data_IF_341480688762
#
_entry.id   IF_341480688762
#
_cell.length_a   1.000
_cell.length_b   1.000
_cell.length_c   1.000
_cell.angle_alpha   90.00
_cell.angle_beta   90.00
_cell.angle_gamma   90.00
#
_symmetry.space_group_name_H-M   'P 1'
#
loop_
_entity.id
_entity.type
_entity.pdbx_description
1 polymer ?
#
# COMPACT_ATOMS: atom_id res chain seq x y z
N UNK A 1 -11.85 0.78 -0.22
CA UNK A 1 -11.66 1.94 -0.11
C UNK A 1 -12.28 2.50 -1.54
N UNK A 2 -12.39 3.95 -1.25
CA UNK A 2 -12.53 4.63 -2.87
C UNK A 2 -11.14 5.05 -3.68
N UNK A 3 -10.97 5.64 -5.07
CA UNK A 3 -9.37 5.53 -5.41
C UNK A 3 -9.55 6.83 -4.59
N UNK A 4 -10.12 7.75 -5.15
CA UNK A 4 -9.56 9.28 -3.67
C UNK A 4 -9.30 8.69 -2.81
N UNK A 5 -8.98 8.43 -1.85
CA UNK A 5 -8.88 8.21 -0.37
C UNK A 5 -7.16 7.59 -0.45
N UNK A 6 -7.23 6.95 -1.22
CA UNK A 6 -5.70 6.27 -1.51
C UNK A 6 -4.32 8.02 -1.43
N UNK A 7 -3.57 7.50 -0.66
CA UNK A 7 -2.21 8.57 -0.83
C UNK A 7 -0.87 7.79 -1.42
N UNK A 8 0.18 8.75 -1.92
CA UNK A 8 1.72 8.03 -2.05
C UNK A 8 2.09 8.18 -0.84
N UNK A 9 2.45 7.09 -0.40
CA UNK A 9 2.95 6.50 1.28
C UNK A 9 2.29 6.47 1.83
N UNK A 10 0.49 6.63 1.59
CA UNK A 10 -0.37 5.83 2.30
C UNK A 10 -0.02 4.53 2.51
N UNK A 11 -0.27 3.96 3.76
CA UNK A 11 -0.60 2.44 3.95
C UNK A 11 -2.13 2.52 4.25
N UNK A 12 -2.21 0.96 3.85
CA UNK A 12 -3.51 0.46 3.65
C UNK A 12 -3.70 -1.24 3.82
N UNK A 13 -5.02 -1.99 4.11
CA UNK A 13 -5.26 -3.38 4.24
C UNK A 13 -6.28 -3.49 3.42
N UNK A 14 -5.45 -5.01 3.02
CA UNK A 14 -6.83 -6.04 1.98
C UNK A 14 -7.46 -7.06 2.72
N UNK A 15 -8.60 -7.75 2.51
CA UNK A 15 -9.13 -8.21 2.79
C UNK A 15 -8.40 -9.97 3.01
N UNK A 16 -7.24 -10.04 2.45
CA UNK A 16 -6.25 -10.86 3.52
C UNK A 16 -5.75 -10.87 4.41
N UNK A 17 -5.57 -9.56 4.98
CA UNK A 17 -5.22 -8.97 6.23
C UNK A 17 -3.66 -8.28 6.22
N UNK A 18 -3.19 -8.50 4.99
CA UNK A 18 -1.70 -7.90 4.35
C UNK A 18 -1.67 -6.69 4.78
N UNK A 19 -0.64 -5.92 4.76
CA UNK A 19 -0.59 -4.66 4.73
C UNK A 19 0.58 -4.02 3.79
N UNK A 20 -0.38 -3.03 3.00
CA UNK A 20 -0.07 -2.50 1.92
C UNK A 20 0.88 -0.77 2.09
N UNK A 21 1.85 -0.13 1.05
CA UNK A 21 2.00 1.18 0.87
C UNK A 21 1.79 1.02 -0.87
N UNK A 22 0.87 2.30 -0.48
CA UNK A 22 0.64 3.40 -1.80
C UNK A 22 2.04 3.54 -2.58
N UNK A 23 2.43 3.43 -3.63
CA UNK A 23 3.69 3.93 -4.87
C UNK A 23 3.38 4.80 -5.75
N UNK A 24 2.28 4.78 -5.98
CA UNK A 24 1.29 5.19 -7.46
C UNK A 24 -0.36 5.30 -7.64
N UNK A 25 -0.84 6.45 -7.71
CA UNK A 25 -1.67 6.58 -8.16
C UNK A 25 -2.20 7.08 -9.58
N UNK A 26 -2.83 5.80 -10.40
CA UNK A 26 -3.22 6.29 -11.47
C UNK A 26 -4.71 6.80 -11.51
N UNK A 27 -5.55 6.91 -12.85
CA UNK A 27 -6.85 7.41 -12.84
C UNK A 27 -7.82 6.77 -12.74
N UNK A 28 -7.60 5.03 -12.55
CA UNK A 28 -8.14 4.12 -12.43
C UNK A 28 -7.59 3.01 -11.52
N UNK A 29 -6.56 2.93 -11.33
CA UNK A 29 -5.66 1.80 -10.63
C UNK A 29 -4.54 2.34 -9.62
N UNK A 30 -4.00 1.91 -8.38
CA UNK A 30 -2.91 2.04 -7.84
C UNK A 30 -2.00 1.48 -7.32
N UNK A 31 -1.18 1.66 -7.91
CA UNK A 31 0.07 0.59 -7.54
C UNK A 31 0.79 0.62 -6.14
N UNK A 32 1.03 -0.57 -5.71
CA UNK A 32 1.50 -0.57 -4.13
C UNK A 32 2.28 -1.75 -3.74
N UNK A 33 3.30 -1.58 -2.83
CA UNK A 33 4.09 -2.71 -2.57
C UNK A 33 3.71 -3.17 -1.12
N UNK A 34 4.06 -4.69 -0.87
CA UNK A 34 3.25 -5.30 0.32
C UNK A 34 4.48 -5.63 1.46
N UNK A 35 4.35 -4.57 2.90
CA UNK A 35 4.95 -4.33 3.54
C UNK A 35 5.04 -5.82 4.37
N UNK A 36 4.25 -7.30 4.08
CA UNK A 36 4.19 -8.17 4.79
C UNK A 36 5.47 -9.07 4.22
N UNK A 37 5.52 -8.89 3.06
CA UNK A 37 7.09 -9.56 2.68
C UNK A 37 8.42 -9.89 2.98
N UNK A 38 8.86 -8.48 4.05
CA UNK A 38 10.04 -8.40 4.83
C UNK A 38 9.57 -7.74 5.82
N UNK A 39 9.43 -8.49 6.56
CA UNK A 39 8.85 -7.63 7.98
C UNK A 39 10.24 -7.20 9.05
N UNK A 40 11.13 -8.12 8.66
CA UNK A 40 12.51 -8.09 9.18
C UNK A 40 13.44 -6.65 8.56
N UNK A 41 13.32 -6.54 7.28
CA UNK A 41 13.82 -5.50 6.86
C UNK A 41 13.58 -4.40 6.21
N UNK A 42 13.11 -2.90 7.04
CA UNK A 42 12.54 -2.20 6.21
C UNK A 42 13.34 -1.49 4.88
N UNK A 43 14.40 -1.84 4.44
CA UNK A 43 15.73 -1.64 3.25
C UNK A 43 14.30 -2.19 1.94
N UNK A 44 14.37 -3.06 2.27
CA UNK A 44 13.33 -3.46 1.00
C UNK A 44 12.26 -2.58 0.40
N UNK A 45 11.70 -1.41 1.18
CA UNK A 45 11.14 -0.28 0.78
C UNK A 45 11.50 0.98 0.49
N UNK A 46 12.98 0.88 0.77
CA UNK A 46 13.44 2.24 -0.01
C UNK A 46 14.07 2.20 -1.37
N UNK A 47 12.91 3.17 -1.99
CA UNK A 47 12.85 3.10 -3.27
C UNK A 47 12.31 4.45 -3.89
N UNK A 48 12.52 4.35 -5.24
CA UNK A 48 12.22 3.67 -6.34
C UNK A 48 13.58 3.61 -6.54
N UNK A 49 14.27 2.42 -7.43
CA UNK A 49 13.40 1.35 -7.47
C UNK A 49 13.05 0.52 -5.99
N UNK A 50 12.38 0.15 -5.59
CA UNK A 50 12.15 -1.10 -4.06
C UNK A 50 12.64 -2.24 -4.60
N UNK A 51 13.13 -3.02 -3.84
CA UNK A 51 13.67 -4.32 -3.93
C UNK A 51 12.50 -5.26 -4.06
N UNK A 52 11.01 -5.32 -3.89
CA UNK A 52 10.00 -6.01 -3.55
C UNK A 52 9.38 -5.51 -5.14
N UNK A 53 8.30 -6.41 -5.27
CA UNK A 53 7.35 -6.12 -6.32
C UNK A 53 6.34 -5.31 -6.52
N UNK A 54 6.55 -4.32 -7.05
CA UNK A 54 4.51 -3.60 -7.14
C UNK A 54 4.14 -4.35 -7.77
N UNK A 55 2.46 -4.00 -6.91
CA UNK A 55 1.13 -4.63 -7.30
C UNK A 55 0.21 -3.50 -7.93
N UNK A 56 -0.29 -3.81 -9.32
CA UNK A 56 -1.34 -2.97 -9.73
C UNK A 56 -2.71 -3.56 -8.83
N UNK A 57 -3.24 -2.62 -8.50
CA UNK A 57 -4.70 -2.74 -7.89
C UNK A 57 -5.48 -2.26 -8.57
N UNK A 58 -6.52 -2.73 -9.24
CA UNK A 58 -7.56 -1.89 -9.85
C UNK A 58 -9.16 -1.83 -9.34
N UNK A 59 -9.96 -1.80 -10.09
CA UNK A 59 -11.24 -0.87 -9.07
C UNK A 59 -11.24 -2.21 -8.42
N UNK A 60 -11.73 -3.13 -8.62
CA UNK A 60 -12.16 -4.09 -8.16
C UNK A 60 -11.38 -4.39 -6.55
N UNK A 61 -10.05 -4.66 -6.93
CA UNK A 61 -9.41 -4.87 -5.97
C UNK A 61 -9.33 -3.56 -4.78
N UNK A 62 -9.45 -2.05 -5.44
CA UNK A 62 -9.75 -1.05 -4.71
C UNK A 62 -10.92 -1.42 -3.23
N UNK A 63 -12.07 -1.58 -4.40
CA UNK A 63 -13.07 -1.74 -3.22
C UNK A 63 -12.87 -2.36 -1.97
N UNK A 64 -11.88 -3.86 -1.86
CA UNK A 64 -11.80 -4.97 -0.87
C UNK A 64 -10.67 -4.33 0.02
N UNK A 65 -10.04 -2.77 -0.06
CA UNK A 65 -8.89 -2.13 0.53
C UNK A 65 -9.67 -1.32 2.01
N UNK A 66 -8.70 -1.61 3.00
CA UNK A 66 -9.30 -1.04 4.27
C UNK A 66 -8.42 -0.06 4.35
N UNK A 67 -8.93 1.33 4.93
CA UNK A 67 -8.01 2.23 5.68
C UNK A 67 -7.15 1.89 6.44
N UNK A 68 -5.65 1.60 7.08
CA UNK A 68 -4.75 1.38 7.68
C UNK A 68 -4.97 2.56 8.92
N UNK A 69 -5.23 1.65 10.11
CA UNK A 69 -5.26 1.91 11.48
C UNK A 69 -4.60 3.68 11.39
N UNK A 70 -4.92 4.21 11.96
CA UNK A 70 -4.07 5.39 11.80
C UNK A 70 -2.76 5.31 13.18
N UNK A 71 -1.70 5.62 12.65
CA UNK A 71 -0.25 5.72 12.93
C UNK A 71 -0.57 6.67 14.60
N UNK A 72 -0.51 6.50 15.58
CA UNK A 72 -0.20 7.74 16.51
C UNK A 72 0.90 8.53 16.23
N UNK A 73 0.68 9.80 16.09
CA UNK A 73 1.81 10.55 15.64
C UNK A 73 2.84 9.98 16.57
N UNK A 74 3.97 10.16 16.26
CA UNK A 74 5.62 9.30 16.68
C UNK A 74 5.36 10.85 17.74
N UNK A 75 5.80 10.60 18.59
CA UNK A 75 6.32 11.71 19.57
C UNK A 75 7.70 11.34 19.42
#
# INVERSE_FOLDING_TARGET
>A
MNHADFRLGGEFTTGSGKTWRCTDIGQRVIVAVCLDDHPDDASWYNGPPYAVVEYVFDEYDQEDCIPAPANPPHS
#
